data_IF_197296641326
#
_entry.id   IF_197296641326
#
_cell.length_a   1.000
_cell.length_b   1.000
_cell.length_c   1.000
_cell.angle_alpha   90.00
_cell.angle_beta   90.00
_cell.angle_gamma   90.00
#
_symmetry.space_group_name_H-M   'P 1'
#
loop_
_entity.id
_entity.type
_entity.pdbx_description
1 polymer ?
#
# COMPACT_ATOMS: atom_id res chain seq x y z
N UNK A 1 34.27 -28.73 -4.07
CA UNK A 1 33.77 -27.88 -2.72
C UNK A 1 33.54 -26.39 -2.90
N UNK A 2 32.14 -26.40 -3.59
CA UNK A 2 31.69 -25.19 -3.89
C UNK A 2 29.99 -25.51 -3.64
N UNK A 3 30.02 -24.99 -2.74
CA UNK A 3 28.65 -24.93 -1.89
C UNK A 3 28.04 -23.69 -2.98
N UNK A 4 26.40 -24.32 -3.71
CA UNK A 4 25.86 -22.91 -4.52
C UNK A 4 25.05 -22.64 -3.29
N UNK A 5 24.88 -21.39 -2.99
CA UNK A 5 24.00 -20.30 -2.02
C UNK A 5 22.78 -20.63 -2.68
N UNK A 6 21.96 -21.69 -2.60
CA UNK A 6 20.45 -20.77 -2.93
C UNK A 6 19.59 -20.57 -1.99
N UNK A 7 18.90 -19.34 -2.80
CA UNK A 7 19.02 -17.76 -2.42
C UNK A 7 17.77 -18.33 -1.85
N UNK A 8 17.14 -18.25 -0.82
CA UNK A 8 15.87 -18.42 0.36
C UNK A 8 14.61 -17.73 -0.32
N UNK A 9 14.29 -17.95 -1.24
CA UNK A 9 13.28 -17.23 -1.98
C UNK A 9 12.17 -18.36 -2.76
N UNK A 10 12.67 -19.78 -2.67
CA UNK A 10 11.99 -20.75 -3.67
C UNK A 10 11.35 -21.48 -2.90
N UNK A 11 10.88 -21.83 -1.75
CA UNK A 11 10.54 -22.60 -0.76
C UNK A 11 8.97 -22.66 -0.65
N UNK A 12 7.94 -21.86 -1.22
CA UNK A 12 6.87 -22.18 -0.85
C UNK A 12 5.91 -21.90 -1.90
N UNK A 13 6.15 -23.00 -2.85
CA UNK A 13 5.50 -22.75 -4.55
C UNK A 13 4.65 -23.99 -4.51
N UNK A 14 4.75 -25.43 -3.53
CA UNK A 14 4.08 -26.64 -3.94
C UNK A 14 2.52 -26.70 -3.79
N UNK A 15 1.72 -26.20 -2.61
CA UNK A 15 0.28 -25.80 -2.55
C UNK A 15 -0.23 -24.56 -2.35
N UNK A 16 0.46 -23.44 -3.59
CA UNK A 16 -0.25 -22.39 -3.58
C UNK A 16 -0.71 -22.08 -5.08
N UNK A 17 0.34 -22.73 -5.84
CA UNK A 17 0.19 -22.73 -7.49
C UNK A 17 -1.02 -22.48 -8.30
N UNK A 18 -2.04 -22.95 -8.02
CA UNK A 18 -3.57 -22.92 -8.61
C UNK A 18 -3.80 -21.47 -8.38
N UNK A 19 -3.92 -21.01 -6.84
CA UNK A 19 -4.58 -19.57 -6.72
C UNK A 19 -3.60 -18.72 -6.69
N UNK A 20 -2.17 -18.79 -6.83
CA UNK A 20 -0.90 -17.91 -7.44
C UNK A 20 -1.22 -17.75 -9.10
N UNK A 21 -1.57 -18.75 -9.16
CA UNK A 21 -1.19 -18.83 -11.47
C UNK A 21 -3.10 -17.64 -11.72
N UNK A 22 -3.88 -17.78 -10.90
CA UNK A 22 -5.07 -17.34 -11.30
C UNK A 22 -4.88 -15.68 -10.41
N UNK A 23 -4.13 -15.33 -9.33
CA UNK A 23 -3.77 -14.33 -9.36
C UNK A 23 -2.39 -13.63 -10.26
N UNK A 24 -1.75 -14.23 -11.20
CA UNK A 24 -0.73 -13.72 -11.89
C UNK A 24 -1.69 -13.32 -12.93
N UNK A 25 -2.41 -14.06 -13.62
CA UNK A 25 -3.48 -13.93 -14.78
C UNK A 25 -3.91 -12.53 -15.22
N UNK A 26 -4.79 -12.49 -13.53
CA UNK A 26 -5.60 -11.05 -13.28
C UNK A 26 -4.55 -10.20 -12.83
N UNK A 27 -2.90 -9.97 -12.52
CA UNK A 27 -1.67 -8.57 -13.02
C UNK A 27 -1.75 -8.80 -14.50
N UNK A 28 -1.44 -9.19 -14.98
CA UNK A 28 -1.39 -9.36 -16.61
C UNK A 28 -2.58 -8.88 -17.44
N UNK A 29 -3.83 -9.52 -17.04
CA UNK A 29 -4.88 -8.75 -18.04
C UNK A 29 -4.71 -7.20 -17.18
N UNK A 30 -5.03 -6.77 -15.85
CA UNK A 30 -4.96 -5.16 -15.84
C UNK A 30 -3.92 -4.38 -16.19
N UNK A 31 -2.81 -4.91 -16.34
CA UNK A 31 -1.40 -4.29 -16.69
C UNK A 31 -1.34 -4.40 -18.18
N UNK A 32 -2.07 -4.99 -19.15
CA UNK A 32 -2.24 -4.85 -20.67
C UNK A 32 -3.05 -3.62 -20.78
N UNK A 33 -4.28 -3.54 -20.09
CA UNK A 33 -5.11 -2.33 -20.76
C UNK A 33 -4.83 -1.22 -19.97
N UNK A 34 -3.68 -0.77 -19.00
CA UNK A 34 -2.93 0.25 -18.73
C UNK A 34 -1.87 0.99 -19.52
N UNK A 35 -2.21 2.07 -19.75
CA UNK A 35 -1.46 3.40 -20.34
C UNK A 35 0.25 2.68 -20.39
N UNK A 36 1.04 2.42 -21.51
CA UNK A 36 2.49 1.97 -21.66
C UNK A 36 3.56 3.35 -20.49
N UNK A 37 2.68 4.40 -20.28
CA UNK A 37 3.52 5.32 -19.22
C UNK A 37 3.45 5.02 -17.73
N UNK A 38 2.16 4.94 -17.52
CA UNK A 38 2.01 4.15 -16.21
C UNK A 38 2.82 2.72 -15.89
N UNK A 39 2.25 1.94 -17.04
CA UNK A 39 3.10 0.65 -16.50
C UNK A 39 4.69 1.04 -16.50
N UNK A 40 5.27 1.89 -16.73
CA UNK A 40 6.35 2.23 -17.06
C UNK A 40 6.45 2.73 -15.06
N UNK A 41 5.90 4.01 -14.35
CA UNK A 41 5.47 4.08 -13.34
C UNK A 41 5.56 2.97 -12.20
N UNK A 42 4.44 2.00 -12.46
CA UNK A 42 4.42 0.86 -11.96
C UNK A 42 5.91 0.40 -11.63
N UNK A 43 6.45 0.19 -12.62
CA UNK A 43 7.60 -0.93 -13.00
C UNK A 43 8.73 -0.18 -12.00
N UNK A 44 8.72 1.27 -12.01
CA UNK A 44 9.93 1.96 -11.26
C UNK A 44 9.59 1.69 -9.45
N UNK A 45 8.45 1.74 -9.05
CA UNK A 45 8.05 1.51 -8.18
C UNK A 45 7.84 0.01 -7.30
N UNK A 46 7.73 -0.76 -8.18
CA UNK A 46 8.07 -2.50 -8.06
C UNK A 46 9.38 -2.38 -8.12
N UNK A 47 10.42 -1.78 -8.79
CA UNK A 47 11.83 -1.76 -8.67
C UNK A 47 12.15 -1.78 -7.08
N UNK A 48 12.05 0.09 -7.01
CA UNK A 48 12.64 0.27 -5.85
C UNK A 48 12.16 0.29 -4.22
N UNK A 49 11.14 -0.96 -4.28
CA UNK A 49 10.40 -1.98 -3.26
C UNK A 49 11.11 -2.90 -3.14
N UNK A 50 11.44 -3.61 -4.23
CA UNK A 50 11.80 -5.02 -4.09
C UNK A 50 10.35 -5.93 -4.32
N UNK A 51 9.40 -5.28 -4.82
CA UNK A 51 8.17 -5.79 -4.73
C UNK A 51 7.92 -6.26 -5.90
N UNK A 52 7.34 -7.91 -6.44
CA UNK A 52 6.91 -8.60 -7.42
C UNK A 52 6.16 -7.64 -8.24
N UNK A 53 5.21 -7.47 -9.36
CA UNK A 53 4.78 -7.09 -10.28
C UNK A 53 3.27 -7.00 -9.78
N UNK A 54 2.73 -8.35 -9.37
CA UNK A 54 1.46 -8.22 -8.41
C UNK A 54 1.28 -7.78 -7.73
N UNK A 55 2.60 -7.79 -6.83
CA UNK A 55 2.15 -7.36 -5.13
C UNK A 55 2.04 -5.56 -5.44
N UNK A 56 3.03 -5.15 -6.72
CA UNK A 56 2.73 -3.08 -6.75
C UNK A 56 1.87 -3.24 -6.86
N UNK A 57 1.07 -3.62 -8.23
CA UNK A 57 -0.40 -3.41 -8.22
C UNK A 57 -1.36 -3.63 -7.21
N UNK A 58 -1.35 -5.03 -6.68
CA UNK A 58 -2.45 -5.30 -5.73
C UNK A 58 -1.69 -3.97 -4.52
N UNK A 59 -0.90 -3.10 -4.08
CA UNK A 59 -0.72 -2.68 -3.30
C UNK A 59 -1.38 -0.98 -3.95
N UNK A 60 -1.10 -1.04 -5.03
CA UNK A 60 -1.36 0.56 -5.45
C UNK A 60 -2.87 0.48 -6.53
N UNK A 61 -3.59 -0.51 -6.11
CA UNK A 61 -4.75 -0.38 -6.22
C UNK A 61 -5.66 -0.62 -5.28
N UNK A 62 -5.13 -1.04 -3.65
CA UNK A 62 -5.24 -0.79 -2.39
C UNK A 62 -5.67 0.80 -2.16
N UNK A 63 -4.10 1.04 -1.84
CA UNK A 63 -3.54 2.62 -1.99
C UNK A 63 -4.65 3.43 -2.56
N UNK A 64 -4.95 3.53 -4.17
CA UNK A 64 -5.64 4.31 -4.40
C UNK A 64 -7.12 4.24 -4.32
N UNK A 65 -7.59 2.73 -4.19
CA UNK A 65 -9.10 2.64 -3.72
C UNK A 65 -9.27 3.42 -2.37
N UNK A 66 -8.35 3.50 -1.02
CA UNK A 66 -8.41 4.57 0.05
C UNK A 66 -8.48 5.96 -0.41
N UNK A 67 -8.09 6.46 -0.87
CA UNK A 67 -7.46 7.60 -1.12
C UNK A 67 -8.72 7.98 -2.10
N UNK A 68 -9.61 7.27 -2.93
CA UNK A 68 -10.86 7.74 -3.67
C UNK A 68 -11.91 7.56 -2.29
N UNK A 69 -11.47 6.35 -1.61
CA UNK A 69 -13.02 6.84 -0.59
C UNK A 69 -12.97 7.52 0.59
N UNK A 70 -11.36 7.97 0.69
CA UNK A 70 -11.64 9.22 1.51
C UNK A 70 -12.23 10.60 0.72
N UNK A 71 -11.76 10.55 -0.87
CA UNK A 71 -12.04 12.03 -1.18
C UNK A 71 -14.00 11.80 -1.47
N UNK A 72 -14.36 10.58 -1.40
CA UNK A 72 -15.94 10.89 -1.63
C UNK A 72 -16.44 11.05 0.01
N UNK A 73 -15.66 10.29 1.06
CA UNK A 73 -16.65 10.05 2.55
C UNK A 73 -16.17 11.42 2.88
N UNK A 74 -15.25 11.98 2.47
CA UNK A 74 -15.11 13.38 2.65
C UNK A 74 -14.33 13.75 4.26
N UNK A 75 -12.99 13.53 4.49
CA UNK A 75 -12.19 14.26 5.68
C UNK A 75 -12.88 13.44 7.10
N UNK A 76 -12.77 13.91 7.98
CA UNK A 76 -12.78 13.34 9.39
C UNK A 76 -14.11 13.45 9.37
N UNK A 77 -14.58 11.93 9.95
CA UNK A 77 -16.16 11.89 10.22
C UNK A 77 -16.57 12.38 11.44
N UNK A 78 -17.61 12.83 11.85
CA UNK A 78 -18.35 12.83 13.00
C UNK A 78 -17.82 12.66 14.04
N UNK A 79 -17.82 12.05 14.55
CA UNK A 79 -17.14 11.29 15.58
C UNK A 79 -15.44 11.47 15.67
N UNK A 80 -15.39 11.82 14.48
CA UNK A 80 -13.56 12.25 14.43
C UNK A 80 -13.42 13.54 14.64
N UNK A 81 -14.04 14.61 14.43
CA UNK A 81 -14.14 16.04 14.45
C UNK A 81 -14.73 15.94 15.56
N UNK A 82 -15.33 15.06 16.85
CA UNK A 82 -15.69 15.61 17.97
C UNK A 82 -14.60 14.95 18.87
N UNK A 83 -13.40 14.04 18.63
CA UNK A 83 -12.46 13.39 19.18
C UNK A 83 -11.63 14.81 19.15
N UNK A 84 -11.41 15.26 17.83
CA UNK A 84 -10.22 16.15 17.52
C UNK A 84 -10.69 17.46 18.29
N UNK A 85 -11.76 17.87 18.25
CA UNK A 85 -11.91 19.19 19.12
C UNK A 85 -12.25 19.21 20.49
N UNK A 86 -11.80 17.53 20.99
CA UNK A 86 -12.04 17.45 22.41
C UNK A 86 -10.41 17.59 22.92
N UNK A 87 -9.69 17.01 22.22
CA UNK A 87 -8.17 16.98 22.07
C UNK A 87 -7.69 18.60 21.99
N UNK A 88 -8.20 19.43 20.96
CA UNK A 88 -7.71 20.81 20.97
C UNK A 88 -7.93 21.78 21.99
N UNK A 89 -8.95 21.46 22.70
CA UNK A 89 -9.72 21.78 24.11
C UNK A 89 -9.04 21.41 24.95
N UNK A 90 -8.74 20.45 25.75
CA UNK A 90 -7.34 20.19 26.33
C UNK A 90 -6.05 20.54 26.21
N UNK A 91 -5.96 20.51 24.67
CA UNK A 91 -4.21 21.43 24.66
C UNK A 91 -4.62 23.09 25.22
N UNK A 92 -5.59 23.78 24.80
CA UNK A 92 -5.99 24.89 25.22
C UNK A 92 -6.25 25.09 26.28
N UNK A 93 -6.63 24.56 27.34
CA UNK A 93 -6.13 24.56 28.32
C UNK A 93 -5.23 24.49 29.61
N UNK A 94 -4.04 23.86 28.93
CA UNK A 94 -2.74 23.93 28.99
C UNK A 94 -2.56 24.99 29.79
N UNK A 95 -1.29 25.46 30.86
CA UNK A 95 -1.44 26.75 31.51
C UNK A 95 0.23 26.83 29.48
N UNK A 96 0.16 28.37 29.45
CA UNK A 96 1.29 29.19 28.54
C UNK A 96 2.82 28.38 29.57
N UNK A 97 3.37 27.61 28.76
CA UNK A 97 4.50 26.95 29.82
C UNK A 97 5.35 28.20 29.89
N UNK A 98 5.52 28.51 31.70
CA UNK A 98 6.43 29.08 32.02
C UNK A 98 8.15 28.81 32.06
N UNK A 99 8.19 29.76 30.85
CA UNK A 99 9.63 29.84 30.11
C UNK A 99 10.31 30.86 31.74
N UNK A 100 11.80 30.20 32.17
CA UNK A 100 12.11 30.42 33.12
C UNK A 100 13.11 31.82 33.02
#
# INVERSE_FOLDING_TARGET
MGARIETAAQVADDAGGAAQCTRQGMTDLVLRDIDPLLVDRIRRISVARGWTQHQTVMHLLEQGLFASEYEVTGGLQHPEVDALAEAIAALKALPAGNSP
#
